data_IF_103677630802
#
_entry.id   IF_103677630802
#
_cell.length_a   1.000
_cell.length_b   1.000
_cell.length_c   1.000
_cell.angle_alpha   90.00
_cell.angle_beta   90.00
_cell.angle_gamma   90.00
#
_symmetry.space_group_name_H-M   'P 1'
#
loop_
_entity.id
_entity.type
_entity.pdbx_description
1 polymer ?
#
# COMPACT_ATOMS: atom_id res chain seq x y z
N UNK A 1 0.98 -5.18 13.10
CA UNK A 1 0.00 -6.66 13.36
C UNK A 1 1.27 -7.77 13.31
N UNK A 2 2.01 -7.65 12.79
CA UNK A 2 3.27 -9.07 13.29
C UNK A 2 3.09 -9.43 14.72
N UNK A 3 3.00 -8.34 15.33
CA UNK A 3 3.08 -8.36 16.93
C UNK A 3 1.81 -9.49 17.54
N UNK A 4 0.26 -8.89 16.40
CA UNK A 4 -0.77 -9.48 16.99
C UNK A 4 -0.44 -11.19 16.52
N UNK A 5 0.22 -12.06 15.82
CA UNK A 5 0.36 -12.87 14.84
C UNK A 5 1.16 -13.97 15.84
N UNK A 6 0.24 -15.36 16.68
CA UNK A 6 0.92 -16.06 17.19
C UNK A 6 2.08 -17.06 16.64
N UNK A 7 3.05 -16.99 16.77
CA UNK A 7 4.11 -17.52 16.42
C UNK A 7 4.18 -17.15 14.78
N UNK A 8 4.20 -15.43 14.73
CA UNK A 8 4.30 -14.68 13.48
C UNK A 8 5.28 -14.93 12.61
N UNK A 9 6.53 -16.07 12.69
CA UNK A 9 7.79 -15.83 11.79
C UNK A 9 7.45 -17.43 11.14
N UNK A 10 6.28 -18.37 11.50
CA UNK A 10 5.82 -19.28 10.92
C UNK A 10 4.60 -18.72 10.13
N UNK A 11 3.90 -18.37 10.79
CA UNK A 11 2.46 -18.27 10.18
C UNK A 11 2.30 -17.17 8.99
N UNK A 12 2.81 -16.13 9.75
CA UNK A 12 2.28 -14.92 8.32
C UNK A 12 3.40 -15.37 7.10
N UNK A 13 4.16 -16.25 6.55
CA UNK A 13 4.18 -16.64 5.24
C UNK A 13 3.70 -17.53 4.80
N UNK A 14 3.29 -18.70 5.66
CA UNK A 14 1.78 -19.48 5.40
C UNK A 14 1.04 -18.49 4.77
N UNK A 15 0.42 -17.65 5.48
CA UNK A 15 -1.11 -16.96 5.06
C UNK A 15 -0.69 -16.50 3.64
N UNK A 16 0.14 -16.00 3.89
CA UNK A 16 0.26 -15.25 2.29
C UNK A 16 0.56 -15.82 1.27
N UNK A 17 1.10 -17.52 1.56
CA UNK A 17 1.19 -18.29 0.42
C UNK A 17 -0.41 -18.68 0.53
N UNK A 18 -1.10 -19.26 1.29
CA UNK A 18 -2.60 -18.92 1.12
C UNK A 18 -3.76 -18.10 0.26
N UNK A 19 -3.19 -17.12 1.02
CA UNK A 19 -4.04 -16.21 -0.02
C UNK A 19 -3.52 -15.65 -1.32
N UNK A 20 -1.98 -16.33 -1.76
CA UNK A 20 -1.78 -15.57 -2.87
C UNK A 20 -2.76 -16.89 -3.67
N UNK A 21 -2.51 -18.08 -3.46
CA UNK A 21 -3.10 -19.56 -4.24
C UNK A 21 -4.58 -19.00 -4.39
N UNK A 22 -5.04 -18.91 -3.25
CA UNK A 22 -6.60 -18.73 -3.00
C UNK A 22 -7.17 -17.18 -4.07
N UNK A 23 -6.42 -16.21 -3.90
CA UNK A 23 -6.69 -15.18 -5.25
C UNK A 23 -6.42 -15.36 -6.59
N UNK A 24 -5.28 -16.30 -6.80
CA UNK A 24 -5.11 -16.90 -8.15
C UNK A 24 -6.22 -17.76 -8.71
N UNK A 25 -6.44 -18.90 -7.70
CA UNK A 25 -7.71 -19.38 -7.79
C UNK A 25 -9.30 -19.34 -8.43
N UNK A 26 -9.50 -17.78 -7.71
CA UNK A 26 -10.22 -17.63 -8.30
C UNK A 26 -10.57 -15.94 -9.17
N UNK A 27 -9.49 -15.22 -9.19
CA UNK A 27 -9.00 -14.60 -9.70
C UNK A 27 -8.85 -14.68 -11.75
N UNK A 28 -8.40 -16.15 -11.89
CA UNK A 28 -7.54 -16.28 -12.75
C UNK A 28 -8.98 -16.61 -13.49
N UNK A 29 -9.88 -17.86 -13.01
CA UNK A 29 -11.30 -18.23 -13.78
C UNK A 29 -11.71 -16.85 -14.04
N UNK A 30 -12.01 -16.02 -13.08
CA UNK A 30 -12.94 -14.41 -13.73
C UNK A 30 -12.15 -14.14 -14.51
N UNK A 31 -10.91 -13.68 -14.77
CA UNK A 31 -10.44 -13.34 -15.71
C UNK A 31 -10.75 -13.77 -17.04
N UNK A 32 -10.85 -15.22 -17.10
CA UNK A 32 -10.83 -15.84 -18.47
C UNK A 32 -12.37 -15.82 -18.76
N UNK A 33 -13.50 -15.90 -17.71
CA UNK A 33 -14.96 -15.56 -18.27
C UNK A 33 -14.75 -14.27 -18.64
N UNK A 34 -14.34 -13.26 -18.19
CA UNK A 34 -14.65 -11.69 -18.61
C UNK A 34 -14.21 -11.73 -20.10
N UNK A 35 -12.72 -11.96 -20.33
CA UNK A 35 -12.17 -11.84 -21.52
C UNK A 35 -13.14 -12.80 -22.60
N UNK A 36 -13.53 -14.16 -22.15
CA UNK A 36 -14.88 -14.69 -23.29
C UNK A 36 -15.92 -14.32 -23.35
N UNK A 37 -16.40 -13.60 -22.48
CA UNK A 37 -17.56 -12.59 -22.71
C UNK A 37 -17.43 -11.27 -23.15
N UNK A 38 -15.99 -10.80 -23.68
CA UNK A 38 -16.23 -9.43 -23.94
C UNK A 38 -16.04 -9.67 -25.95
N UNK A 39 -17.00 -8.90 -26.35
CA UNK A 39 -16.67 -9.17 -27.85
C UNK A 39 -16.51 -8.39 -28.47
N UNK A 40 -16.23 -7.11 -27.67
CA UNK A 40 -15.43 -6.17 -28.59
C UNK A 40 -14.98 -5.21 -27.55
N UNK A 41 -13.47 -4.88 -27.30
CA UNK A 41 -12.70 -4.32 -26.34
C UNK A 41 -12.76 -3.08 -26.70
N UNK A 42 -12.96 -2.17 -27.85
CA UNK A 42 -13.09 -0.93 -27.94
C UNK A 42 -14.30 -0.20 -27.16
N UNK A 43 -14.97 -1.16 -27.70
CA UNK A 43 -16.50 -0.61 -27.28
C UNK A 43 -16.83 -0.75 -25.82
N UNK A 44 -16.06 -1.48 -25.25
CA UNK A 44 -15.88 -1.37 -24.02
C UNK A 44 -15.52 -0.32 -23.75
N UNK A 45 -14.43 0.31 -23.87
CA UNK A 45 -13.46 1.65 -23.12
C UNK A 45 -14.12 2.44 -23.68
N UNK A 46 -14.56 2.81 -24.55
CA UNK A 46 -15.44 3.50 -24.86
C UNK A 46 -17.14 3.84 -24.22
N UNK A 47 -17.56 2.95 -23.62
CA UNK A 47 -18.66 2.50 -22.89
C UNK A 47 -19.24 3.91 -22.09
N UNK A 48 -19.71 4.69 -21.59
CA UNK A 48 -20.26 5.66 -21.17
C UNK A 48 -20.27 5.51 -19.22
N UNK A 49 -19.91 3.84 -19.10
CA UNK A 49 -20.36 3.78 -17.84
C UNK A 49 -18.61 3.61 -17.00
N UNK A 50 -17.54 4.07 -17.94
CA UNK A 50 -15.91 4.02 -18.11
C UNK A 50 -15.53 3.18 -17.11
N UNK A 51 -16.02 2.08 -17.07
CA UNK A 51 -15.74 0.87 -16.32
C UNK A 51 -16.19 -0.32 -16.83
N UNK A 52 -14.96 -0.65 -17.94
CA UNK A 52 -15.24 -1.86 -19.21
C UNK A 52 -15.90 -3.18 -18.33
N UNK A 53 -15.96 -3.53 -17.05
CA UNK A 53 -16.05 -4.56 -16.26
C UNK A 53 -17.64 -4.31 -16.40
N UNK A 54 -18.66 -2.96 -15.93
CA UNK A 54 -19.39 -3.27 -16.09
C UNK A 54 -20.11 -3.28 -17.34
N UNK A 55 -19.37 -3.00 -18.32
CA UNK A 55 -20.04 -3.22 -19.91
C UNK A 55 -20.28 -4.52 -20.07
N UNK A 56 -19.23 -5.42 -19.77
CA UNK A 56 -19.81 -7.08 -20.25
C UNK A 56 -20.47 -7.46 -19.18
N UNK A 57 -20.62 -6.91 -17.87
CA UNK A 57 -21.67 -8.09 -16.96
C UNK A 57 -22.86 -7.53 -17.30
N UNK A 58 -23.10 -6.51 -17.55
CA UNK A 58 -24.49 -5.75 -18.08
C UNK A 58 -24.55 -6.27 -19.78
N UNK A 59 -23.54 -7.28 -20.28
CA UNK A 59 -24.25 -8.06 -21.67
C UNK A 59 -24.55 -9.56 -21.47
N UNK A 60 -24.08 -9.91 -20.23
CA UNK A 60 -24.22 -11.11 -19.93
C UNK A 60 -24.63 -11.57 -18.97
N UNK A 61 -25.23 -10.71 -18.17
CA UNK A 61 -26.63 -10.98 -17.25
C UNK A 61 -28.02 -9.58 -16.93
N UNK A 62 -28.96 -10.20 -17.09
CA UNK A 62 -30.16 -8.90 -16.60
C UNK A 62 -29.88 -8.10 -15.68
N UNK A 63 -30.67 -6.71 -16.10
CA UNK A 63 -30.00 -5.57 -15.19
C UNK A 63 -31.07 -5.75 -13.71
N UNK A 64 -31.91 -6.55 -13.59
CA UNK A 64 -31.88 -7.08 -11.96
C UNK A 64 -30.83 -7.73 -11.28
N UNK A 65 -30.12 -8.51 -11.77
CA UNK A 65 -29.30 -9.31 -11.39
C UNK A 65 -27.90 -8.27 -11.36
N UNK A 66 -27.94 -7.39 -12.16
CA UNK A 66 -26.59 -6.79 -12.34
C UNK A 66 -26.04 -5.73 -10.88
N UNK A 67 -27.14 -5.45 -10.72
CA UNK A 67 -27.61 -4.67 -9.62
C UNK A 67 -27.85 -5.05 -7.86
N UNK A 68 -28.09 -6.16 -8.01
CA UNK A 68 -27.77 -6.96 -6.63
C UNK A 68 -26.47 -7.25 -6.89
N UNK A 69 -25.84 -7.87 -7.66
CA UNK A 69 -24.44 -7.93 -7.89
C UNK A 69 -23.67 -6.69 -7.70
N UNK A 70 -23.79 -5.88 -8.52
CA UNK A 70 -23.52 -3.87 -7.93
C UNK A 70 -23.77 -4.24 -6.04
N UNK A 71 -24.53 -4.09 -5.57
CA UNK A 71 -25.33 -4.25 -4.19
C UNK A 71 -23.82 -4.70 -3.43
N UNK A 72 -24.01 -5.80 -3.67
CA UNK A 72 -23.40 -6.63 -2.76
C UNK A 72 -21.55 -6.48 -2.63
N UNK A 73 -21.21 -5.83 -4.19
CA UNK A 73 -19.77 -5.41 -4.14
C UNK A 73 -19.61 -3.97 -3.47
N UNK A 74 -20.46 -2.82 -3.60
CA UNK A 74 -20.44 -2.01 -2.57
C UNK A 74 -20.41 -2.24 -1.50
N UNK A 75 -21.66 -3.41 -0.59
CA UNK A 75 -21.32 -3.78 0.84
C UNK A 75 -19.96 -4.38 1.23
N UNK A 76 -19.08 -4.96 0.37
CA UNK A 76 -17.82 -5.60 0.59
C UNK A 76 -16.90 -4.98 0.68
N UNK A 77 -17.39 -3.39 -0.69
CA UNK A 77 -16.22 -2.35 -0.64
C UNK A 77 -16.14 -1.89 0.87
N UNK A 78 -17.15 -1.16 1.35
CA UNK A 78 -17.67 -0.47 2.52
C UNK A 78 -16.96 -1.60 3.67
N UNK A 79 -17.02 -2.35 4.35
CA UNK A 79 -16.55 -3.46 4.90
C UNK A 79 -14.86 -3.50 5.04
N UNK A 80 -14.39 -3.77 3.43
CA UNK A 80 -12.89 -3.72 3.44
C UNK A 80 -12.37 -2.06 3.50
N UNK A 81 -13.05 -1.55 3.45
CA UNK A 81 -12.29 0.10 4.42
C UNK A 81 -12.75 0.81 5.40
N UNK A 82 -13.31 -0.05 5.82
CA UNK A 82 -13.27 0.02 7.71
C UNK A 82 -12.44 -0.83 8.19
N UNK A 83 -11.78 -2.09 7.84
CA UNK A 83 -10.80 -2.63 7.32
C UNK A 83 -9.42 -1.81 7.81
N UNK A 84 -9.19 -1.30 6.52
CA UNK A 84 -8.01 -0.25 6.02
C UNK A 84 -7.93 0.80 6.56
N UNK A 85 -9.02 1.71 6.95
CA UNK A 85 -9.07 2.57 8.33
C UNK A 85 -8.55 2.31 9.17
N UNK A 86 -8.93 1.14 9.75
CA UNK A 86 -8.43 0.81 10.78
C UNK A 86 -6.84 0.13 10.89
N UNK A 87 -6.37 -0.41 9.85
CA UNK A 87 -5.07 -0.92 9.55
C UNK A 87 -4.29 0.79 9.77
N UNK A 88 -4.57 1.57 8.88
CA UNK A 88 -3.52 2.73 8.38
C UNK A 88 -3.57 3.69 9.95
N UNK A 89 -4.73 3.62 10.66
CA UNK A 89 -5.02 4.44 11.94
C UNK A 89 -3.65 3.65 12.50
N UNK A 90 -3.56 2.55 12.88
CA UNK A 90 -2.03 1.86 13.93
C UNK A 90 -1.13 1.68 13.52
N UNK A 91 -0.61 2.09 11.76
CA UNK A 91 0.42 2.21 11.24
C UNK A 91 0.73 3.81 11.62
N UNK A 92 -0.27 5.18 11.18
CA UNK A 92 -0.04 6.33 11.91
C UNK A 92 0.37 6.38 13.17
N UNK A 93 -0.21 5.56 13.83
CA UNK A 93 0.13 5.90 15.80
C UNK A 93 1.24 5.11 15.98
N UNK A 94 1.74 3.95 15.19
CA UNK A 94 2.92 3.47 15.39
C UNK A 94 4.15 4.30 15.04
N UNK A 95 3.94 4.85 14.10
CA UNK A 95 5.05 6.11 13.56
C UNK A 95 4.98 7.46 14.42
N UNK A 96 4.01 7.80 14.49
CA UNK A 96 3.59 8.93 15.39
C UNK A 96 4.45 8.76 16.83
N UNK A 97 4.34 7.12 17.74
CA UNK A 97 5.08 7.30 18.97
C UNK A 97 5.82 6.88 18.79
N UNK A 98 6.80 6.83 18.06
CA UNK A 98 8.15 6.74 17.62
C UNK A 98 9.09 8.15 16.67
N UNK A 99 8.04 8.86 17.55
CA UNK A 99 7.95 10.45 16.77
C UNK A 99 8.57 10.98 15.84
N UNK A 100 7.91 10.28 14.98
CA UNK A 100 8.39 10.32 13.37
C UNK A 100 7.56 11.57 12.59
N UNK A 101 6.04 12.27 13.46
CA UNK A 101 5.79 13.03 12.85
C UNK A 101 5.69 14.25 13.45
N UNK A 102 4.76 15.37 12.53
CA UNK A 102 4.84 16.75 13.39
C UNK A 102 3.49 16.26 14.24
N UNK A 103 3.32 17.17 15.39
CA UNK A 103 2.21 16.59 16.66
C UNK A 103 1.70 15.76 16.94
N UNK A 104 3.35 14.55 17.26
CA UNK A 104 3.30 13.31 17.74
C UNK A 104 2.82 12.86 18.65
N UNK A 105 2.43 13.43 19.61
CA UNK A 105 1.89 13.64 21.43
C UNK A 105 0.30 13.81 21.00
N UNK A 106 -0.25 14.50 19.87
CA UNK A 106 -1.95 14.38 19.70
C UNK A 106 -2.09 13.13 19.12
N UNK A 107 -1.27 12.38 18.15
CA UNK A 107 -1.67 11.72 16.91
C UNK A 107 -1.23 10.41 17.75
N UNK A 108 -0.07 9.91 18.96
CA UNK A 108 -0.08 8.78 19.58
C UNK A 108 -0.94 8.83 20.85
N UNK A 109 -1.97 9.48 20.60
CA UNK A 109 -2.94 9.33 22.06
C UNK A 109 -4.06 8.77 22.20
N UNK A 110 -3.89 7.56 22.75
CA UNK A 110 -5.33 6.80 23.13
C UNK A 110 -6.24 7.12 24.17
N UNK A 111 -7.38 6.56 23.52
CA UNK A 111 -8.75 6.64 23.97
C UNK A 111 -8.53 6.07 25.21
N UNK A 112 -8.47 6.24 26.65
CA UNK A 112 -8.58 5.37 27.85
C UNK A 112 -9.97 4.70 27.73
N UNK A 113 -11.15 5.18 27.27
CA UNK A 113 -12.29 3.88 26.99
C UNK A 113 -12.31 2.76 26.31
N UNK A 114 -11.95 3.33 24.76
CA UNK A 114 -11.80 2.39 23.93
C UNK A 114 -10.86 1.70 23.52
N UNK A 115 -9.62 1.86 24.18
CA UNK A 115 -8.45 1.44 23.46
C UNK A 115 -8.08 1.67 22.67
N UNK A 116 -8.84 2.36 21.09
CA UNK A 116 -7.75 2.52 20.17
C UNK A 116 -7.92 4.20 19.76
N UNK A 117 -6.87 4.21 18.74
CA UNK A 117 -5.90 5.20 18.73
C UNK A 117 -6.56 6.46 17.99
N UNK A 118 -8.08 7.59 18.42
CA UNK A 118 -8.74 7.82 17.81
C UNK A 118 -8.86 9.25 17.03
N UNK A 119 -7.28 9.73 17.93
CA UNK A 119 -6.84 10.69 17.04
C UNK A 119 -6.07 10.85 15.64
N UNK A 120 -5.45 9.28 15.70
CA UNK A 120 -5.18 8.79 14.42
C UNK A 120 -5.75 8.55 12.94
N UNK A 121 -7.14 8.05 13.69
CA UNK A 121 -8.07 7.28 13.21
C UNK A 121 -8.88 8.91 11.94
N UNK A 122 -9.43 9.76 13.33
CA UNK A 122 -10.17 10.35 12.76
C UNK A 122 -8.94 11.66 11.99
N UNK A 123 -8.03 12.24 12.07
CA UNK A 123 -6.61 12.29 11.01
C UNK A 123 -6.95 11.85 9.82
N UNK A 124 -6.64 10.56 9.87
CA UNK A 124 -6.95 9.54 8.77
C UNK A 124 -7.91 9.73 7.65
N UNK A 125 -9.35 9.73 8.47
CA UNK A 125 -10.41 10.22 7.75
C UNK A 125 -10.25 11.98 6.85
N UNK A 126 -10.67 12.80 7.97
CA UNK A 126 -9.93 13.82 7.06
C UNK A 126 -9.53 14.27 6.06
N UNK A 127 -8.32 13.53 6.05
CA UNK A 127 -7.39 13.96 4.85
C UNK A 127 -7.44 12.81 3.52
N UNK A 128 -8.52 11.76 3.93
CA UNK A 128 -9.13 10.94 3.32
C UNK A 128 -10.07 11.63 2.15
N UNK A 129 -11.04 12.11 3.12
CA UNK A 129 -12.15 13.04 2.66
C UNK A 129 -11.68 14.23 1.98
N UNK A 130 -10.63 14.97 2.61
CA UNK A 130 -9.92 16.06 1.88
C UNK A 130 -9.31 16.03 0.54
N UNK A 131 -8.87 14.60 0.58
CA UNK A 131 -8.21 14.57 -1.52
C UNK A 131 -9.35 13.80 -1.92
N UNK A 132 -10.61 13.37 -1.49
CA UNK A 132 -11.41 13.17 -2.55
C UNK A 132 -12.04 14.21 -2.69
N UNK A 133 -12.12 15.13 -1.90
CA UNK A 133 -13.45 16.22 -2.88
C UNK A 133 -12.28 16.95 -3.57
N UNK A 134 -11.01 17.00 -3.94
CA UNK A 134 -10.20 17.63 -5.32
C UNK A 134 -11.07 16.63 -6.49
N UNK A 135 -11.33 15.93 -6.36
CA UNK A 135 -12.01 15.22 -7.83
C UNK A 135 -13.03 16.13 -8.33
N UNK A 136 -13.74 17.16 -7.45
CA UNK A 136 -14.80 18.08 -7.64
C UNK A 136 -14.46 19.51 -8.36
N UNK A 137 -13.10 19.71 -7.96
CA UNK A 137 -11.75 20.49 -8.86
C UNK A 137 -11.72 20.14 -9.77
N UNK A 138 -10.85 18.69 -9.97
CA UNK A 138 -10.21 18.50 -11.08
C UNK A 138 -10.28 17.26 -11.45
N UNK A 139 -10.68 16.70 -11.90
CA UNK A 139 -10.31 14.70 -11.98
C UNK A 139 -9.02 14.44 -12.58
N UNK A 140 -8.23 15.11 -13.39
CA UNK A 140 -7.37 15.31 -13.12
C UNK A 140 -5.89 15.09 -12.38
N UNK A 141 -6.32 15.90 -11.47
CA UNK A 141 -5.27 16.01 -9.86
C UNK A 141 -5.32 14.72 -9.19
N UNK A 142 -6.70 14.45 -8.96
CA UNK A 142 -7.49 12.96 -8.23
C UNK A 142 -6.69 12.28 -8.95
N UNK A 143 -6.83 11.51 -10.12
CA UNK A 143 -6.18 10.21 -10.55
C UNK A 143 -4.64 10.37 -10.51
N UNK A 144 -4.13 11.70 -10.70
CA UNK A 144 -2.65 11.52 -10.83
C UNK A 144 -2.21 11.45 -9.07
N UNK A 145 -2.74 11.75 -8.09
CA UNK A 145 -2.73 11.59 -6.68
C UNK A 145 -2.82 10.13 -6.70
N UNK A 146 -4.05 9.48 -6.76
CA UNK A 146 -3.73 7.89 -7.29
C UNK A 146 -3.27 7.32 -7.62
N UNK A 147 -2.51 7.84 -8.85
CA UNK A 147 -1.26 6.93 -9.33
C UNK A 147 0.31 7.09 -8.56
N UNK A 148 -0.45 8.65 -7.67
CA UNK A 148 0.91 8.73 -6.88
C UNK A 148 1.35 7.58 -5.85
N UNK A 149 0.04 6.89 -5.62
CA UNK A 149 -0.36 6.34 -4.22
C UNK A 149 0.17 4.47 -4.94
N UNK A 150 0.14 4.47 -5.94
CA UNK A 150 1.16 3.32 -6.60
C UNK A 150 2.23 3.26 -6.43
N UNK A 151 2.66 4.60 -6.68
CA UNK A 151 3.90 4.56 -7.14
C UNK A 151 4.84 4.54 -6.01
N UNK A 152 4.15 5.22 -4.82
CA UNK A 152 4.49 5.03 -3.58
C UNK A 152 4.68 3.53 -2.30
N UNK A 153 3.74 3.14 -3.15
CA UNK A 153 3.82 1.62 -2.60
C UNK A 153 4.81 0.74 -3.33
N UNK A 154 5.03 0.75 -4.85
CA UNK A 154 6.10 -0.12 -5.43
C UNK A 154 7.43 0.54 -4.50
N UNK A 155 7.84 1.68 -4.58
CA UNK A 155 8.68 2.48 -4.16
C UNK A 155 9.03 1.98 -2.36
N UNK A 156 7.86 1.67 -1.90
CA UNK A 156 7.84 1.14 -0.06
C UNK A 156 8.58 -0.58 -0.08
N UNK A 157 8.11 -1.06 -1.30
CA UNK A 157 8.41 -2.61 -1.39
C UNK A 157 10.11 -2.48 -1.97
N UNK A 158 10.41 -1.77 -3.02
CA UNK A 158 11.84 -1.54 -3.58
C UNK A 158 12.35 -1.40 -2.33
N UNK A 159 12.75 -0.49 -1.61
CA UNK A 159 13.74 0.19 -0.81
C UNK A 159 13.65 -1.09 0.83
N UNK A 160 12.53 -1.58 1.16
CA UNK A 160 12.33 -2.42 1.92
C UNK A 160 12.89 -3.89 1.80
N UNK A 161 12.66 -4.12 0.43
CA UNK A 161 13.35 -5.34 0.16
C UNK A 161 14.77 -5.44 -0.45
N UNK A 162 15.56 -4.38 -0.79
CA UNK A 162 16.11 -3.53 -0.97
C UNK A 162 17.31 -3.94 0.11
N UNK A 163 17.01 -3.09 1.11
CA UNK A 163 17.61 -2.75 2.55
C UNK A 163 17.99 -4.67 3.06
N UNK A 164 16.99 -5.03 2.86
CA UNK A 164 17.15 -6.78 3.35
C UNK A 164 18.10 -7.49 2.28
N UNK A 165 18.42 -7.34 1.09
CA UNK A 165 18.89 -7.49 0.40
C UNK A 165 20.41 -7.22 0.76
N UNK A 166 20.64 -6.28 0.28
CA UNK A 166 21.90 -5.54 0.88
C UNK A 166 22.44 -6.12 2.29
N UNK A 167 21.82 -6.14 3.40
CA UNK A 167 22.14 -6.71 4.07
C UNK A 167 22.83 -7.78 4.58
N UNK A 168 21.47 -8.78 3.58
CA UNK A 168 21.99 -10.49 3.18
C UNK A 168 23.06 -10.68 2.81
N UNK A 169 23.95 -9.74 2.29
CA UNK A 169 24.68 -9.93 1.10
C UNK A 169 26.22 -9.23 1.86
N UNK A 170 25.62 -8.04 2.46
CA UNK A 170 27.21 -7.42 3.08
C UNK A 170 27.26 -7.91 4.45
N UNK A 171 26.09 -7.97 5.58
CA UNK A 171 26.31 -8.09 6.37
C UNK A 171 25.54 -9.49 7.27
N UNK A 172 25.34 -10.28 6.22
CA UNK A 172 24.66 -11.74 7.14
C UNK A 172 24.23 -12.10 8.36
N UNK A 173 25.38 -11.77 8.88
CA UNK A 173 25.53 -11.88 10.88
C UNK A 173 24.39 -10.79 11.51
N UNK A 174 24.15 -10.25 10.77
CA UNK A 174 23.36 -9.22 11.88
C UNK A 174 21.84 -9.47 11.20
N UNK A 175 21.32 -10.62 10.44
CA UNK A 175 20.12 -11.08 10.45
C UNK A 175 19.77 -12.25 11.23
N UNK A 176 18.76 -11.75 12.13
CA UNK A 176 18.55 -12.92 12.83
C UNK A 176 17.67 -14.12 12.31
N UNK A 177 17.96 -15.38 13.01
CA UNK A 177 17.51 -16.58 12.51
C UNK A 177 16.00 -16.42 11.73
N UNK A 178 15.89 -17.34 10.94
CA UNK A 178 14.79 -17.47 10.00
C UNK A 178 13.58 -18.62 10.19
N UNK A 179 12.87 -18.68 10.89
CA UNK A 179 12.48 -19.97 10.98
C UNK A 179 11.83 -20.51 9.80
N UNK A 180 11.49 -19.59 8.90
CA UNK A 180 10.56 -20.14 7.53
C UNK A 180 11.95 -19.20 6.53
N UNK A 181 12.53 -20.33 5.54
CA UNK A 181 14.19 -19.94 5.36
C UNK A 181 13.52 -20.17 3.85
N UNK A 182 13.80 -19.78 2.75
CA UNK A 182 13.88 -19.77 1.31
C UNK A 182 15.30 -20.45 1.26
N UNK A 183 16.56 -20.48 2.23
CA UNK A 183 18.07 -20.68 1.46
C UNK A 183 18.47 -19.63 1.00
N UNK A 184 18.96 -20.64 0.01
CA UNK A 184 19.96 -19.97 -1.04
C UNK A 184 18.88 -18.87 -2.05
N UNK A 185 17.69 -19.76 -2.40
CA UNK A 185 16.92 -19.29 -3.56
C UNK A 185 16.60 -17.65 -2.77
N UNK A 186 16.76 -17.42 -1.46
CA UNK A 186 15.90 -16.05 -0.49
C UNK A 186 16.77 -14.73 -1.60
N UNK A 187 18.41 -15.11 -1.79
CA UNK A 187 18.98 -13.71 -2.80
C UNK A 187 18.42 -13.50 -4.17
N UNK A 188 18.03 -14.65 -5.02
CA UNK A 188 17.55 -14.80 -6.12
C UNK A 188 16.13 -13.96 -6.20
N UNK A 189 15.46 -15.06 -5.35
CA UNK A 189 13.38 -14.26 -4.92
C UNK A 189 13.60 -12.75 -4.90
N UNK A 190 14.48 -12.21 -3.53
CA UNK A 190 14.81 -11.20 -3.63
C UNK A 190 15.48 -9.72 -4.60
N UNK A 191 16.52 -10.33 -5.35
CA UNK A 191 16.91 -9.55 -6.32
C UNK A 191 16.04 -9.24 -7.93
N UNK A 192 15.16 -10.60 -8.04
CA UNK A 192 14.06 -10.47 -8.81
C UNK A 192 12.97 -10.06 -8.49
N UNK A 193 12.51 -9.67 -7.39
CA UNK A 193 11.65 -8.59 -6.33
C UNK A 193 11.95 -7.21 -6.82
N UNK A 194 12.91 -7.07 -6.38
CA UNK A 194 14.08 -5.68 -6.58
C UNK A 194 13.88 -5.02 -8.28
N UNK A 195 14.56 -5.79 -9.19
CA UNK A 195 14.54 -5.47 -10.12
C UNK A 195 12.98 -5.43 -11.33
N UNK A 196 11.98 -6.19 -10.60
CA UNK A 196 10.38 -5.73 -11.51
C UNK A 196 9.77 -5.04 -10.91
N UNK A 197 10.64 -4.72 -9.31
CA UNK A 197 9.73 -3.41 -8.80
C UNK A 197 10.64 -2.00 -9.24
N UNK A 198 11.69 -1.83 -9.64
CA UNK A 198 12.02 -0.88 -10.39
C UNK A 198 11.94 -0.64 -11.54
N UNK A 199 11.55 -1.76 -12.42
CA UNK A 199 10.99 -2.29 -13.97
C UNK A 199 9.60 -1.15 -13.81
N UNK A 200 8.65 -2.07 -12.51
CA UNK A 200 6.55 -1.24 -12.61
C UNK A 200 6.99 0.22 -12.61
N UNK A 201 7.99 0.52 -11.08
CA UNK A 201 8.32 2.10 -10.36
C UNK A 201 8.61 2.89 -12.06
N UNK A 202 9.42 2.64 -13.15
CA UNK A 202 9.54 3.55 -14.03
C UNK A 202 8.51 3.56 -14.48
N UNK A 203 7.54 2.47 -15.44
CA UNK A 203 6.50 2.57 -16.08
C UNK A 203 5.37 2.92 -15.04
N UNK A 204 5.34 3.08 -14.31
CA UNK A 204 4.02 3.99 -13.09
C UNK A 204 4.43 5.36 -13.55
N UNK A 205 6.10 6.31 -13.68
CA UNK A 205 5.90 7.43 -13.89
C UNK A 205 5.60 7.49 -15.77
N UNK A 206 5.85 6.40 -16.24
CA UNK A 206 5.96 6.65 -17.79
C UNK A 206 4.52 7.07 -18.57
N UNK A 207 4.47 8.07 -19.36
CA UNK A 207 2.98 8.50 -20.21
C UNK A 207 2.28 7.45 -20.96
N UNK A 208 1.60 7.50 -21.01
CA UNK A 208 0.02 6.15 -21.37
C UNK A 208 -0.20 6.77 -22.60
N UNK A 209 0.05 8.13 -23.79
CA UNK A 209 -0.26 8.27 -24.95
C UNK A 209 0.92 9.07 -25.16
N UNK A 210 1.29 9.33 -26.67
CA UNK A 210 1.74 10.23 -27.29
C UNK A 210 0.90 10.91 -28.87
N UNK A 211 0.78 12.30 -28.47
CA UNK A 211 1.73 13.08 -27.99
C UNK A 211 1.31 13.52 -26.65
N UNK A 212 2.41 14.09 -25.79
CA UNK A 212 2.28 14.28 -24.53
C UNK A 212 0.93 15.52 -24.26
N UNK A 213 -0.44 15.60 -23.74
CA UNK A 213 -0.78 16.57 -23.88
C UNK A 213 -0.65 17.56 -22.37
N UNK A 214 -1.41 18.16 -21.79
CA UNK A 214 -1.53 18.61 -20.23
C UNK A 214 -2.57 17.85 -19.26
N UNK A 215 -3.23 16.85 -20.74
CA UNK A 215 -4.07 16.31 -19.62
C UNK A 215 -3.67 14.75 -19.95
N UNK A 216 -3.42 14.19 -20.66
CA UNK A 216 -2.54 13.12 -20.60
C UNK A 216 -1.21 13.07 -20.18
N UNK A 217 -0.74 13.94 -19.32
CA UNK A 217 0.58 14.36 -18.55
C UNK A 217 0.40 13.09 -17.77
N UNK A 218 1.20 12.63 -17.19
CA UNK A 218 1.23 11.63 -15.56
C UNK A 218 1.98 12.39 -14.77
N UNK A 219 1.17 13.20 -14.18
CA UNK A 219 1.15 13.89 -13.46
C UNK A 219 1.99 13.13 -11.91
N UNK A 220 1.17 11.95 -11.74
CA UNK A 220 2.18 11.18 -10.68
C UNK A 220 3.70 11.60 -10.70
N UNK A 221 4.55 11.81 -11.50
CA UNK A 221 5.85 12.12 -12.08
C UNK A 221 6.25 13.23 -11.25
N UNK A 222 5.83 14.00 -11.52
CA UNK A 222 6.01 15.50 -10.69
C UNK A 222 5.92 15.20 -9.30
N UNK A 223 4.41 15.16 -9.08
CA UNK A 223 4.10 15.36 -7.09
C UNK A 223 4.82 14.07 -6.33
N UNK A 224 5.16 13.22 -6.97
CA UNK A 224 6.03 12.42 -6.49
C UNK A 224 7.33 12.76 -5.91
N UNK A 225 8.26 14.19 -7.20
CA UNK A 225 9.15 14.63 -7.28
C UNK A 225 9.38 15.67 -5.73
N UNK A 226 7.99 16.27 -5.89
CA UNK A 226 7.98 16.79 -5.01
C UNK A 226 7.61 16.63 -3.42
N UNK A 227 7.21 15.73 -3.44
CA UNK A 227 6.36 14.74 -2.21
C UNK A 227 8.13 14.40 -1.57
N UNK A 228 8.92 13.53 -2.67
CA UNK A 228 10.06 13.07 -1.87
C UNK A 228 10.68 13.98 -1.95
N UNK A 229 11.01 15.10 -2.06
CA UNK A 229 11.82 16.39 -1.81
C UNK A 229 11.22 17.19 -0.72
N UNK A 230 10.08 17.44 -0.72
CA UNK A 230 9.56 17.71 1.05
C UNK A 230 9.97 16.73 2.30
N UNK A 231 9.66 15.43 1.91
CA UNK A 231 10.32 14.13 2.74
C UNK A 231 12.12 14.49 3.10
N UNK A 232 12.38 14.43 1.96
CA UNK A 232 13.87 14.62 2.46
C UNK A 232 14.43 15.82 3.69
N UNK A 233 13.82 16.77 2.69
CA UNK A 233 13.44 17.97 3.54
C UNK A 233 13.72 17.98 5.23
N UNK A 234 12.25 17.31 5.77
CA UNK A 234 11.64 16.92 6.62
C UNK A 234 12.41 16.53 7.51
N UNK A 235 13.06 15.11 6.67
CA UNK A 235 14.27 14.20 7.63
C UNK A 235 15.55 14.82 7.71
N UNK A 236 15.74 15.68 6.81
CA UNK A 236 17.09 16.88 7.00
C UNK A 236 17.11 17.75 8.31
N UNK A 237 15.73 18.52 8.20
CA UNK A 237 15.65 19.46 9.69
C UNK A 237 15.35 19.22 10.71
N UNK A 238 14.51 17.75 10.96
CA UNK A 238 14.02 17.48 11.88
C UNK A 238 14.26 15.84 12.11
N UNK A 239 13.87 15.02 11.21
CA UNK A 239 14.16 13.76 11.35
C UNK A 239 15.36 13.30 11.77
N UNK A 240 16.74 13.86 10.78
CA UNK A 240 17.74 13.18 11.94
C UNK A 240 18.35 13.73 13.13
N UNK A 241 17.35 14.45 13.92
CA UNK A 241 17.81 15.23 15.17
C UNK A 241 16.64 14.39 16.34
N UNK A 242 15.60 14.30 15.65
CA UNK A 242 14.14 13.80 16.54
C UNK A 242 13.96 11.96 16.17
N UNK A 243 14.40 11.55 15.36
CA UNK A 243 13.76 9.85 14.79
C UNK A 243 15.13 9.27 16.00
N UNK A 244 14.38 8.55 16.67
CA UNK A 244 15.58 7.36 17.27
C UNK A 244 14.84 6.23 16.65
N UNK A 245 15.20 5.10 15.74
CA UNK A 245 15.39 3.97 15.33
C UNK A 245 14.81 2.75 16.25
N UNK A 246 13.95 2.06 16.34
CA UNK A 246 12.56 0.93 16.80
C UNK A 246 13.85 -0.07 17.67
N UNK A 247 14.83 -0.06 17.26
CA UNK A 247 16.05 -1.19 17.56
C UNK A 247 16.43 -0.39 18.58
N UNK A 248 17.08 0.97 18.59
CA UNK A 248 17.83 1.04 19.98
C UNK A 248 16.98 1.32 21.52
N UNK A 249 15.88 1.44 20.98
CA UNK A 249 15.18 1.38 22.26
C UNK A 249 14.66 -0.17 22.59
N UNK A 250 14.72 -1.09 22.21
CA UNK A 250 14.37 -2.25 22.42
C UNK A 250 16.10 -2.91 23.14
N UNK A 251 16.94 -2.21 22.91
CA UNK A 251 18.37 -3.16 22.79
C UNK A 251 18.83 -2.15 24.30
N UNK A 252 18.59 -0.63 24.41
CA UNK A 252 18.26 0.45 25.65
C UNK A 252 17.53 -0.20 26.46
N UNK A 253 16.32 -0.78 26.31
CA UNK A 253 15.46 -1.49 27.25
C UNK A 253 16.29 -3.08 28.08
N UNK A 254 16.88 -3.41 27.17
CA UNK A 254 17.47 -5.28 27.26
C UNK A 254 19.00 -4.95 28.35
N UNK A 255 19.57 -3.35 28.13
CA UNK A 255 20.78 -3.00 28.55
C UNK A 255 20.33 -2.63 30.10
N UNK A 256 19.28 -1.98 30.11
CA UNK A 256 18.78 -1.60 31.60
C UNK A 256 18.41 -2.31 32.26
N UNK A 257 17.72 -3.42 32.06
CA UNK A 257 16.77 -5.13 32.36
C UNK A 257 18.22 -6.27 32.93
N UNK A 258 19.29 -5.59 32.31
CA UNK A 258 20.54 -6.83 32.44
C UNK A 258 21.16 -6.10 33.76
N UNK A 259 21.48 -4.66 34.37
CA UNK A 259 22.21 -3.97 34.74
C UNK A 259 20.92 -3.84 36.31
N UNK A 260 20.23 -4.60 36.33
CA UNK A 260 19.49 -5.12 38.24
C UNK A 260 19.38 -6.53 37.99
#
# INVERSE_FOLDING_TARGET
>A
MAEEVRDAALAIPRAILIVYVTNFIFMFPMLLTFLYHMPDPAAALDDDTTYPAMYVLRQSMSTSWLTGLLLVIIALLVCSNITFLTATSRALFAFARDNGLPYSIWISSIDRKRRVPQNAAMLTCVLSTALTLIYIGSHVAFYAITSLFTVAIIQSYCLSIGCVLWRRIYHPETLPYAQFSLGRFGIMINSMAVIYGIWCFFWSLWPQQYPVTASGFNWASVMYGATLAAALLHYAFVGRHKYQGPVSLVEERKLLSASF
#
